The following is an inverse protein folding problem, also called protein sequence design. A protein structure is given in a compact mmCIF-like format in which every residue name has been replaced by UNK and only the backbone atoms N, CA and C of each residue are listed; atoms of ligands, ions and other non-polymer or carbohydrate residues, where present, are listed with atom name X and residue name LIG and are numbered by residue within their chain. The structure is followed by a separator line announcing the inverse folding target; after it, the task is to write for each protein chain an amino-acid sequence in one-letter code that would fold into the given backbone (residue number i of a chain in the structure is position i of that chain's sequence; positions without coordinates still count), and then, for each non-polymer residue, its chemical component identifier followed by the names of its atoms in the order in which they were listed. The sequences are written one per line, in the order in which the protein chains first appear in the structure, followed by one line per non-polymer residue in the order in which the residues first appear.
data_IF_051006769696
#
_entry.id   IF_051006769696
#
_cell.length_a   1.000
_cell.length_b   1.000
_cell.length_c   1.000
_cell.angle_alpha   90.00
_cell.angle_beta   90.00
_cell.angle_gamma   90.00
#
_symmetry.space_group_name_H-M   'P 1'
#
loop_
_entity.id
_entity.type
_entity.pdbx_description
1 polymer ?
#
# COMPACT_ATOMS: atom_id res chain seq x y z
N UNK A 1 -60.81 36.54 0.35
CA UNK A 1 -61.33 35.78 -1.20
C UNK A 1 -60.06 34.63 -1.18
N UNK A 2 -60.19 33.82 -0.81
CA UNK A 2 -60.92 32.47 -1.13
C UNK A 2 -59.59 31.56 -1.56
N UNK A 3 -58.68 30.50 -1.17
CA UNK A 3 -59.24 29.08 -1.24
C UNK A 3 -59.32 27.89 -1.65
N UNK A 4 -58.51 27.20 -1.99
CA UNK A 4 -58.35 25.91 -2.65
C UNK A 4 -57.39 25.76 -3.61
N UNK A 5 -56.78 24.55 -4.40
CA UNK A 5 -56.87 23.13 -3.73
C UNK A 5 -55.45 22.72 -4.66
N UNK A 6 -54.90 21.73 -3.50
CA UNK A 6 -54.71 20.63 -3.39
C UNK A 6 -54.69 19.92 -4.88
N UNK A 7 -54.11 18.91 -5.32
CA UNK A 7 -53.73 17.95 -6.24
C UNK A 7 -52.64 16.82 -5.97
N UNK A 8 -52.54 15.72 -5.38
CA UNK A 8 -51.86 14.79 -5.02
C UNK A 8 -51.72 14.04 -6.13
N UNK A 9 -51.21 13.44 -6.48
CA UNK A 9 -50.70 12.96 -7.96
C UNK A 9 -50.21 11.55 -7.28
N UNK A 10 -50.66 10.48 -6.36
CA UNK A 10 -50.39 9.08 -6.56
C UNK A 10 -49.92 8.34 -7.36
N UNK A 11 -48.83 8.26 -8.04
CA UNK A 11 -48.13 7.36 -8.79
C UNK A 11 -47.63 6.04 -8.28
N UNK A 12 -48.29 5.31 -7.83
CA UNK A 12 -47.96 3.85 -7.37
C UNK A 12 -47.56 2.97 -8.49
N UNK A 13 -46.21 2.85 -9.18
CA UNK A 13 -45.81 2.34 -10.59
C UNK A 13 -45.02 1.19 -9.61
N UNK A 14 -45.69 -0.07 -9.82
CA UNK A 14 -45.78 -1.41 -8.77
C UNK A 14 -44.01 -1.93 -9.55
N UNK A 15 -42.92 -2.15 -9.25
CA UNK A 15 -41.90 -2.83 -9.43
C UNK A 15 -41.99 -4.18 -8.47
N UNK A 16 -42.69 -5.44 -8.94
CA UNK A 16 -42.31 -6.58 -8.35
C UNK A 16 -40.73 -6.64 -8.59
N UNK A 17 -40.06 -6.26 -7.68
CA UNK A 17 -38.59 -7.13 -6.99
C UNK A 17 -38.62 -8.55 -6.79
N UNK A 18 -38.69 -9.07 -7.23
CA UNK A 18 -38.47 -10.75 -6.60
C UNK A 18 -37.11 -10.32 -6.77
N UNK A 19 -36.59 -10.17 -5.40
CA UNK A 19 -35.33 -10.41 -4.50
C UNK A 19 -35.38 -11.59 -4.22
N UNK A 20 -34.36 -11.88 -5.57
CA UNK A 20 -33.75 -13.03 -5.96
C UNK A 20 -32.33 -12.44 -4.07
N UNK A 21 -32.63 -13.40 -3.16
CA UNK A 21 -31.25 -13.65 -2.55
C UNK A 21 -30.46 -14.00 -3.49
N UNK A 22 -29.13 -12.82 -3.45
CA UNK A 22 -28.14 -13.34 -4.08
C UNK A 22 -27.37 -13.47 -2.45
N UNK A 23 -27.73 -14.54 -2.22
CA UNK A 23 -26.98 -15.24 -1.41
C UNK A 23 -25.69 -15.69 -2.16
N UNK A 24 -24.85 -13.87 -1.98
CA UNK A 24 -23.19 -14.52 -2.06
C UNK A 24 -23.37 -15.47 -0.74
N UNK A 25 -23.44 -16.84 -1.31
CA UNK A 25 -22.12 -17.86 -0.81
C UNK A 25 -21.04 -16.99 -1.02
N UNK A 26 -20.27 -16.33 -0.26
CA UNK A 26 -18.43 -16.03 -0.18
C UNK A 26 -18.76 -17.48 -0.14
N UNK A 27 -17.52 -17.40 -1.48
CA UNK A 27 -16.73 -18.69 -1.74
C UNK A 27 -15.61 -18.47 -0.70
N UNK A 28 -16.11 -18.71 0.60
CA UNK A 28 -14.94 -18.14 1.66
C UNK A 28 -13.29 -18.89 1.10
N UNK A 29 -13.12 -18.52 0.40
CA UNK A 29 -11.73 -18.55 -0.46
C UNK A 29 -10.87 -20.12 0.70
N UNK A 30 -11.19 -21.11 -0.18
CA UNK A 30 -10.79 -22.88 0.77
C UNK A 30 -9.41 -22.54 0.79
N UNK A 31 -8.26 -21.41 0.97
CA UNK A 31 -7.15 -21.28 0.97
C UNK A 31 -6.65 -22.23 1.65
N UNK A 32 -5.31 -22.84 1.71
CA UNK A 32 -4.73 -24.02 2.31
C UNK A 32 -4.48 -23.26 3.40
N UNK A 33 -3.95 -23.84 4.80
CA UNK A 33 -2.79 -23.99 5.84
C UNK A 33 -1.73 -23.18 4.89
N UNK A 34 -1.41 -21.88 5.55
CA UNK A 34 0.04 -21.31 5.09
C UNK A 34 -0.01 -19.99 3.97
N UNK A 35 -1.66 -20.11 3.82
CA UNK A 35 -1.96 -19.08 2.65
C UNK A 35 -1.67 -17.58 3.28
N UNK A 36 -1.00 -16.98 2.39
CA UNK A 36 -0.68 -15.39 2.49
C UNK A 36 -1.43 -14.69 1.86
N UNK A 37 -2.15 -13.53 3.02
CA UNK A 37 -3.44 -12.77 2.13
C UNK A 37 -2.86 -11.82 2.65
N UNK A 38 -2.69 -10.51 1.65
CA UNK A 38 -2.71 -8.73 1.33
C UNK A 38 -3.82 -8.52 1.96
N UNK A 39 -4.01 -7.73 3.30
CA UNK A 39 -5.13 -7.24 3.94
C UNK A 39 -5.16 -5.37 4.11
N UNK A 40 -3.64 -5.02 4.45
CA UNK A 40 -3.76 -3.90 4.87
C UNK A 40 -2.40 -3.02 4.39
N UNK A 41 -2.50 -2.06 3.72
CA UNK A 41 -1.31 -1.04 3.57
C UNK A 41 -1.02 -0.21 4.46
N UNK A 42 -0.29 0.53 4.60
CA UNK A 42 0.38 1.80 5.45
C UNK A 42 1.26 2.55 5.28
N UNK A 43 0.73 3.62 4.77
CA UNK A 43 2.13 5.01 4.71
C UNK A 43 2.40 6.04 5.15
N UNK A 44 3.60 5.98 5.90
CA UNK A 44 3.85 7.04 6.85
C UNK A 44 4.69 8.14 5.90
N UNK A 45 4.57 9.63 6.05
CA UNK A 45 5.94 10.05 5.47
C UNK A 45 7.07 10.10 7.13
N UNK A 46 7.87 10.83 5.99
CA UNK A 46 9.38 10.70 7.18
C UNK A 46 9.60 11.87 7.12
N UNK A 47 9.88 12.74 8.33
CA UNK A 47 10.99 13.63 8.90
C UNK A 47 11.96 13.95 8.50
N UNK A 48 12.36 15.11 8.11
CA UNK A 48 13.57 15.32 7.89
C UNK A 48 14.37 14.91 6.86
N UNK A 49 13.86 14.43 5.88
CA UNK A 49 14.10 13.70 4.61
C UNK A 49 12.71 13.70 3.16
N UNK A 50 12.96 13.44 2.44
CA UNK A 50 12.31 13.00 0.98
C UNK A 50 11.94 11.83 0.96
N UNK A 51 10.70 11.33 1.66
CA UNK A 51 10.90 9.86 2.21
C UNK A 51 9.54 9.23 3.01
N UNK A 52 8.90 8.22 2.48
CA UNK A 52 8.04 7.57 2.86
C UNK A 52 8.71 6.04 3.63
N UNK A 53 7.48 5.66 4.58
CA UNK A 53 7.88 4.36 5.27
C UNK A 53 6.51 3.26 4.79
N UNK A 54 6.34 2.57 3.45
CA UNK A 54 5.43 2.25 3.25
C UNK A 54 5.67 0.32 4.08
N UNK A 55 3.96 -0.11 4.38
CA UNK A 55 3.89 -1.46 5.69
C UNK A 55 2.64 -1.98 5.01
N UNK A 56 3.34 -3.48 4.07
CA UNK A 56 2.27 -4.35 3.40
C UNK A 56 2.26 -5.57 4.80
N UNK A 57 0.86 -5.56 5.37
CA UNK A 57 0.40 -6.42 6.26
C UNK A 57 -0.43 -7.45 5.57
N UNK A 58 -0.92 -8.47 6.16
CA UNK A 58 -1.39 -9.44 5.68
C UNK A 58 -2.11 -10.45 6.82
N UNK A 59 -2.79 -11.61 6.30
CA UNK A 59 -3.17 -12.68 7.32
C UNK A 59 -2.35 -13.63 6.86
N UNK A 60 -1.61 -14.96 7.51
CA UNK A 60 -1.08 -16.19 7.30
C UNK A 60 -2.79 -16.74 7.76
N UNK A 61 -3.49 -17.81 7.24
CA UNK A 61 -4.04 -19.31 7.44
C UNK A 61 -3.25 -20.56 8.17
N UNK A 62 -3.50 -20.54 9.35
CA UNK A 62 -3.20 -21.56 10.22
C UNK A 62 -3.75 -22.57 10.19
N UNK A 63 -5.32 -23.06 10.45
CA UNK A 63 -6.59 -23.73 9.94
C UNK A 63 -7.77 -23.13 9.23
N UNK A 64 -8.44 -23.96 8.75
CA UNK A 64 -9.82 -23.52 8.33
C UNK A 64 -10.43 -22.23 9.16
N UNK A 65 -10.26 -22.28 10.71
CA UNK A 65 -11.04 -21.15 11.67
C UNK A 65 -9.90 -20.22 12.08
N UNK A 66 -8.58 -20.40 12.08
CA UNK A 66 -7.96 -19.67 12.19
C UNK A 66 -6.66 -19.09 11.12
N UNK A 67 -6.70 -17.93 11.73
CA UNK A 67 -5.48 -16.93 11.06
C UNK A 67 -4.93 -15.87 11.84
N UNK A 68 -3.32 -16.04 11.57
CA UNK A 68 -2.28 -15.26 12.07
C UNK A 68 -2.07 -13.84 11.60
N UNK A 69 -2.43 -12.36 12.31
CA UNK A 69 -1.62 -10.81 11.57
C UNK A 69 -0.31 -11.65 11.51
N UNK A 70 0.13 -11.05 10.02
CA UNK A 70 1.32 -11.06 9.83
C UNK A 70 2.08 -9.63 9.05
N UNK A 71 2.98 -9.32 9.08
CA UNK A 71 3.63 -8.43 8.06
C UNK A 71 4.11 -9.40 7.15
N UNK A 72 4.23 -8.66 5.82
CA UNK A 72 4.61 -9.37 4.93
C UNK A 72 5.66 -8.44 4.26
N UNK A 73 5.59 -7.36 4.21
CA UNK A 73 7.18 -6.28 3.77
C UNK A 73 6.77 -4.90 4.00
N UNK A 74 7.78 -4.50 4.25
CA UNK A 74 8.53 -3.00 4.49
C UNK A 74 9.44 -1.88 3.26
N UNK A 75 9.13 -1.22 3.33
CA UNK A 75 9.53 -0.14 2.90
C UNK A 75 9.84 0.86 3.01
N UNK A 76 11.37 1.19 3.21
CA UNK A 76 11.82 2.85 3.23
C UNK A 76 12.09 3.32 1.55
N UNK A 77 11.30 4.35 1.27
CA UNK A 77 11.35 5.13 -0.01
C UNK A 77 12.03 6.64 0.26
N UNK A 78 13.13 6.60 -0.80
CA UNK A 78 13.68 7.94 -0.56
C UNK A 78 13.25 8.60 -1.73
N UNK A 79 13.08 9.86 -1.65
CA UNK A 79 12.56 10.27 -3.26
C UNK A 79 13.75 11.86 -3.36
N UNK A 80 14.11 12.20 -4.89
CA UNK A 80 14.95 12.95 -4.71
C UNK A 80 14.54 14.31 -4.40
N UNK A 81 15.23 15.30 -4.27
CA UNK A 81 14.85 17.00 -3.84
C UNK A 81 14.25 17.54 -4.66
N UNK A 82 13.32 16.92 -5.62
CA UNK A 82 12.57 17.61 -6.35
C UNK A 82 11.28 18.20 -5.46
N UNK A 83 10.15 19.20 -5.46
CA UNK A 83 9.16 19.24 -5.16
C UNK A 83 8.07 19.01 -5.67
N UNK A 84 6.95 17.94 -4.62
CA UNK A 84 6.01 17.29 -5.10
C UNK A 84 4.59 17.73 -4.95
N UNK A 85 3.82 18.13 -5.96
CA UNK A 85 2.76 18.84 -6.23
C UNK A 85 1.84 17.98 -6.25
N UNK A 86 1.98 16.44 -5.74
CA UNK A 86 0.66 15.13 -6.09
C UNK A 86 1.74 14.29 -4.81
N UNK A 87 0.69 13.05 -4.82
CA UNK A 87 0.67 11.90 -4.45
C UNK A 87 0.12 10.89 -5.00
N UNK A 88 -0.15 9.87 -5.47
CA UNK A 88 -1.84 8.93 -5.52
C UNK A 88 -1.17 7.38 -4.96
N UNK A 89 -1.93 6.70 -4.70
CA UNK A 89 -1.47 5.64 -4.41
C UNK A 89 -2.37 4.34 -4.53
N UNK A 90 -2.20 3.29 -5.54
CA UNK A 90 -3.46 2.08 -5.70
C UNK A 90 -3.07 0.95 -5.80
N UNK A 91 -3.59 0.20 -4.28
CA UNK A 91 -3.79 -1.13 -4.61
C UNK A 91 -4.69 -1.68 -4.86
N UNK A 92 -4.25 -2.97 -5.35
CA UNK A 92 -5.00 -3.91 -5.97
C UNK A 92 -4.68 -5.59 -5.88
N UNK A 93 -5.38 -6.14 -5.10
CA UNK A 93 -5.30 -7.77 -5.00
C UNK A 93 -6.06 -8.40 -6.11
N UNK A 94 -5.18 -9.25 -6.44
CA UNK A 94 -5.57 -10.37 -7.73
C UNK A 94 -5.43 -11.66 -7.29
N UNK A 95 -6.18 -12.00 -6.73
CA UNK A 95 -5.60 -13.66 -6.06
C UNK A 95 -4.44 -13.59 -5.11
N UNK A 96 -3.56 -14.65 -5.85
CA UNK A 96 -1.93 -15.11 -4.97
C UNK A 96 -0.94 -13.40 -5.38
N UNK A 97 -1.75 -12.30 -6.18
CA UNK A 97 -1.15 -11.08 -6.40
C UNK A 97 -1.43 -10.03 -5.97
N UNK A 98 -0.83 -8.99 -4.94
CA UNK A 98 -0.92 -7.67 -4.75
C UNK A 98 0.03 -6.71 -5.26
N UNK A 99 -0.67 -6.13 -6.36
CA UNK A 99 0.22 -4.80 -6.84
C UNK A 99 0.04 -3.38 -5.91
N UNK A 100 0.88 -2.60 -5.73
CA UNK A 100 1.10 -1.69 -5.09
C UNK A 100 1.60 -1.04 -5.92
N UNK A 101 0.72 0.27 -6.59
CA UNK A 101 1.47 1.39 -7.55
C UNK A 101 1.56 3.06 -6.79
N UNK A 102 2.68 3.52 -6.71
CA UNK A 102 3.13 4.09 -6.17
C UNK A 102 3.24 5.50 -7.72
N UNK A 103 2.42 6.72 -7.09
CA UNK A 103 2.60 7.88 -7.89
C UNK A 103 2.81 9.26 -7.33
N UNK A 104 4.15 9.84 -8.21
CA UNK A 104 4.78 10.98 -7.54
C UNK A 104 4.12 12.04 -8.93
N UNK A 105 3.57 13.26 -8.69
CA UNK A 105 3.95 14.40 -9.62
C UNK A 105 4.97 15.67 -9.39
N UNK A 106 5.66 15.69 -10.30
CA UNK A 106 6.94 16.65 -9.34
C UNK A 106 6.91 17.55 -10.63
N UNK A 107 7.11 18.96 -10.27
CA UNK A 107 6.93 20.39 -10.57
C UNK A 107 8.26 20.27 -11.90
N UNK A 108 7.60 20.67 -13.06
CA UNK A 108 8.55 20.69 -14.00
C UNK A 108 9.37 21.70 -14.12
N UNK A 109 8.94 23.21 -13.81
CA UNK A 109 9.53 24.35 -13.53
C UNK A 109 9.49 25.19 -11.93
N UNK A 110 10.13 24.29 -10.89
CA UNK A 110 9.76 25.02 -9.69
C UNK A 110 10.15 26.66 -9.50
N UNK A 111 9.57 27.24 -8.57
CA UNK A 111 9.01 27.01 -7.27
C UNK A 111 7.69 27.08 -7.60
N UNK A 112 6.79 28.01 -8.55
CA UNK A 112 5.59 28.30 -8.93
C UNK A 112 4.35 27.15 -9.69
N UNK A 113 5.21 26.76 -10.91
CA UNK A 113 4.63 26.23 -11.99
C UNK A 113 4.08 25.00 -11.02
N UNK A 114 3.11 24.83 -10.24
CA UNK A 114 1.57 23.96 -9.91
C UNK A 114 0.88 23.49 -11.02
N UNK A 115 0.39 23.96 -11.78
CA UNK A 115 -0.42 23.68 -13.03
C UNK A 115 0.47 22.40 -14.02
N UNK A 116 1.72 22.45 -14.24
CA UNK A 116 2.28 22.12 -15.33
C UNK A 116 3.64 20.37 -14.16
N UNK A 117 2.85 18.98 -13.98
CA UNK A 117 3.40 18.08 -13.36
C UNK A 117 3.80 17.14 -14.39
N UNK A 118 5.41 16.92 -13.96
CA UNK A 118 6.03 15.53 -14.51
C UNK A 118 5.64 14.05 -13.38
N UNK A 119 4.39 13.26 -13.84
CA UNK A 119 4.46 11.79 -13.46
C UNK A 119 5.00 11.03 -13.47
N UNK A 120 6.07 10.59 -12.38
CA UNK A 120 6.66 9.35 -12.20
C UNK A 120 6.06 8.57 -11.57
N UNK A 121 6.19 6.98 -11.70
CA UNK A 121 5.64 5.47 -10.78
C UNK A 121 6.40 4.54 -10.64
N UNK A 122 6.14 4.30 -9.73
CA UNK A 122 6.96 2.96 -8.87
C UNK A 122 5.81 1.75 -9.00
N UNK A 123 6.15 0.89 -9.53
CA UNK A 123 5.02 -0.75 -8.82
C UNK A 123 5.97 -1.59 -8.10
N UNK A 124 4.98 -2.35 -7.00
CA UNK A 124 5.69 -3.22 -5.84
C UNK A 124 4.55 -4.28 -5.64
N UNK A 125 5.01 -5.45 -6.45
CA UNK A 125 4.33 -6.49 -6.94
C UNK A 125 4.93 -7.41 -5.99
N UNK A 126 3.83 -8.33 -4.70
CA UNK A 126 3.97 -8.98 -3.87
C UNK A 126 3.29 -10.39 -4.53
N UNK A 127 4.07 -11.84 -4.73
CA UNK A 127 3.52 -13.06 -4.99
C UNK A 127 3.30 -14.13 -4.17
N UNK A 128 1.93 -14.06 -3.55
CA UNK A 128 2.43 -14.65 -2.28
C UNK A 128 3.00 -16.23 -2.74
N UNK A 129 2.61 -17.14 -3.36
CA UNK A 129 2.99 -18.21 -4.15
C UNK A 129 4.72 -18.25 -4.11
N UNK A 130 5.07 -17.51 -4.66
CA UNK A 130 6.57 -17.49 -5.09
C UNK A 130 7.04 -16.84 -3.77
N UNK A 131 6.26 -16.43 -2.94
CA UNK A 131 6.65 -15.72 -1.52
C UNK A 131 8.23 -14.18 -2.09
N UNK A 132 7.41 -13.88 -2.90
CA UNK A 132 9.07 -12.57 -3.48
C UNK A 132 7.82 -11.53 -3.86
N UNK A 133 8.80 -10.80 -3.40
CA UNK A 133 7.90 -8.81 -3.84
C UNK A 133 9.10 -8.32 -5.36
N UNK A 134 8.45 -8.00 -6.44
CA UNK A 134 9.15 -7.12 -7.87
C UNK A 134 8.84 -6.11 -7.14
N UNK A 135 9.94 -4.95 -7.53
CA UNK A 135 10.16 -3.68 -7.26
C UNK A 135 10.65 -3.13 -8.50
N UNK A 136 9.90 -2.71 -9.59
CA UNK A 136 10.13 -2.82 -10.92
C UNK A 136 10.89 -4.16 -12.06
N UNK A 137 12.27 -3.76 -12.37
CA UNK A 137 12.19 -5.11 -13.01
C UNK A 137 13.45 -6.03 -11.86
N UNK A 138 13.43 -5.70 -10.77
CA UNK A 138 13.93 -6.79 -10.04
C UNK A 138 13.19 -7.44 -9.16
N UNK A 139 13.26 -8.76 -9.18
CA UNK A 139 12.34 -9.73 -7.86
C UNK A 139 13.29 -10.34 -6.73
N UNK A 140 12.56 -10.14 -5.49
CA UNK A 140 13.36 -10.60 -4.40
C UNK A 140 12.60 -11.63 -4.22
N UNK A 141 13.66 -12.72 -3.42
CA UNK A 141 12.99 -13.63 -2.33
C UNK A 141 12.85 -13.29 -1.08
N UNK A 142 11.42 -13.01 -0.21
CA UNK A 142 11.25 -13.23 1.16
C UNK A 142 11.99 -14.03 1.89
N UNK A 143 12.34 -14.93 1.72
CA UNK A 143 13.09 -15.58 2.83
C UNK A 143 14.81 -14.99 3.46
N UNK A 144 15.19 -14.38 2.29
CA UNK A 144 16.35 -13.58 2.57
C UNK A 144 16.21 -12.01 3.65
N UNK A 145 14.66 -11.93 3.78
CA UNK A 145 14.48 -10.70 4.12
C UNK A 145 12.76 -9.85 4.22
N UNK A 146 12.15 -9.43 4.70
CA UNK A 146 10.98 -8.64 4.03
C UNK A 146 11.18 -7.08 4.28
N UNK A 147 12.18 -6.90 4.59
CA UNK A 147 13.00 -5.28 4.35
C UNK A 147 13.31 -4.62 3.29
N UNK A 148 12.77 -3.13 2.84
CA UNK A 148 13.47 -2.93 1.28
C UNK A 148 14.05 -1.48 1.73
N UNK A 149 15.06 -0.99 0.96
CA UNK A 149 15.49 0.55 1.07
C UNK A 149 15.37 0.85 -0.34
N UNK A 150 14.41 1.58 -0.55
CA UNK A 150 14.19 2.02 -2.06
C UNK A 150 14.74 3.60 -2.50
N UNK A 151 15.81 3.63 -3.25
CA UNK A 151 16.52 5.19 -3.47
C UNK A 151 16.09 5.54 -5.09
N UNK A 152 14.81 6.63 -5.08
CA UNK A 152 14.74 6.90 -6.49
C UNK A 152 16.07 8.23 -6.70
N UNK A 153 16.67 8.19 -7.82
CA UNK A 153 17.50 9.13 -8.23
C UNK A 153 16.99 10.45 -8.64
N UNK A 154 17.55 11.11 -9.30
CA UNK A 154 17.15 12.23 -9.74
C UNK A 154 16.39 12.42 -11.26
N UNK A 155 16.62 11.21 -11.67
CA UNK A 155 15.19 10.46 -12.87
C UNK A 155 14.61 9.31 -12.64
N UNK A 156 14.44 9.73 -11.54
CA UNK A 156 12.80 8.82 -10.75
C UNK A 156 13.63 7.12 -10.76
N UNK A 157 14.59 6.99 -10.93
CA UNK A 157 15.05 5.33 -11.78
C UNK A 157 15.54 4.90 -9.81
N UNK A 158 14.90 3.73 -9.82
CA UNK A 158 14.93 3.27 -8.43
C UNK A 158 15.41 2.45 -8.18
N UNK A 159 17.06 2.37 -7.29
CA UNK A 159 17.66 1.35 -6.76
C UNK A 159 16.99 0.83 -5.57
N UNK A 160 16.95 -0.48 -5.76
CA UNK A 160 17.14 -1.31 -4.40
C UNK A 160 17.78 -2.13 -3.66
N UNK A 161 17.15 -1.98 -2.16
CA UNK A 161 18.25 -3.18 -1.72
C UNK A 161 17.38 -3.72 -0.67
N UNK A 162 17.68 -5.09 -0.62
CA UNK A 162 16.89 -5.96 0.24
C UNK A 162 17.59 -6.12 1.80
N UNK A 163 16.86 -6.01 2.58
CA UNK A 163 18.18 -5.25 4.15
C UNK A 163 17.87 -7.32 4.33
N UNK A 164 18.89 -7.73 5.06
CA UNK A 164 18.80 -8.62 5.84
C UNK A 164 17.98 -9.05 7.31
N UNK A 165 16.36 -9.14 7.24
CA UNK A 165 16.11 -8.95 8.77
C UNK A 165 14.35 -9.11 8.29
N UNK A 166 13.78 -9.98 9.02
CA UNK A 166 12.29 -10.31 8.89
C UNK A 166 11.52 -9.77 10.47
N UNK A 167 10.63 -8.89 9.98
CA UNK A 167 9.17 -8.79 10.42
C UNK A 167 8.74 -9.66 10.43
N UNK A 168 7.74 -10.83 11.36
CA UNK A 168 6.90 -11.57 10.81
C UNK A 168 5.50 -11.53 11.58
N UNK A 169 5.51 -10.84 12.93
CA UNK A 169 4.13 -10.43 13.14
C UNK A 169 3.80 -8.93 12.57
N UNK A 170 2.24 -8.74 12.48
CA UNK A 170 2.14 -7.52 12.15
C UNK A 170 2.41 -6.81 13.39
N UNK A 171 3.25 -5.32 12.95
CA UNK A 171 3.54 -4.65 13.88
C UNK A 171 3.31 -2.96 13.57
N UNK A 172 3.59 -1.85 14.40
CA UNK A 172 3.54 -0.59 13.90
C UNK A 172 4.31 0.07 12.96
N UNK A 173 3.99 0.85 12.31
CA UNK A 173 5.11 1.71 11.38
C UNK A 173 6.11 2.69 12.68
N UNK A 174 6.10 2.66 13.91
CA UNK A 174 7.65 2.80 14.66
C UNK A 174 7.92 1.92 14.87
N UNK A 175 7.34 0.70 15.28
CA UNK A 175 8.67 -0.41 15.56
C UNK A 175 9.16 -0.81 14.22
N UNK A 176 8.60 -0.94 12.87
CA UNK A 176 9.61 -0.96 11.88
C UNK A 176 10.32 -0.14 11.62
N UNK A 177 9.97 1.10 11.71
CA UNK A 177 11.36 2.12 11.71
C UNK A 177 12.40 2.16 12.79
N UNK A 178 12.23 1.75 14.04
CA UNK A 178 13.11 1.17 14.73
C UNK A 178 13.59 -0.28 14.54
N UNK A 179 13.43 -1.15 13.31
CA UNK A 179 13.75 -1.87 13.32
C UNK A 179 14.67 -1.79 11.97
N UNK A 180 14.57 -0.79 11.21
CA UNK A 180 15.37 -0.30 9.87
C UNK A 180 16.60 0.31 11.07
N UNK A 181 16.07 1.13 11.81
CA UNK A 181 17.31 1.79 12.77
C UNK A 181 18.49 0.65 13.13
N UNK A 182 17.93 -0.19 13.72
CA UNK A 182 18.61 -1.63 14.43
C UNK A 182 19.91 -2.01 13.81
N UNK A 183 19.22 -2.11 12.14
CA UNK A 183 19.96 -3.58 11.57
C UNK A 183 20.87 -2.12 10.75
N UNK A 184 20.54 -1.16 10.57
CA UNK A 184 21.11 -0.44 9.59
C UNK A 184 22.24 1.11 10.05
N UNK A 185 22.46 0.10 11.13
CA UNK A 185 23.15 1.28 12.61
C UNK A 185 24.36 1.91 11.63
N UNK A 186 24.87 1.88 10.78
CA UNK A 186 25.88 2.84 10.07
C UNK A 186 25.73 2.92 8.95
N UNK A 187 24.05 3.69 8.89
CA UNK A 187 23.30 4.46 7.67
C UNK A 187 23.13 5.61 8.40
N UNK A 188 23.75 6.20 8.82
CA UNK A 188 23.46 8.02 9.06
C UNK A 188 21.97 8.51 8.85
N UNK A 189 21.66 8.53 7.01
CA UNK A 189 20.39 9.18 7.03
C UNK A 189 19.50 8.10 7.55
N UNK A 190 19.40 6.87 7.62
CA UNK A 190 18.22 6.16 8.29
C UNK A 190 18.30 6.13 9.55
N UNK A 191 19.13 6.57 10.42
CA UNK A 191 19.09 7.07 11.58
C UNK A 191 18.79 8.27 12.41
N UNK A 192 18.59 9.39 11.24
CA UNK A 192 17.80 10.56 11.67
C UNK A 192 16.87 10.45 11.46
N UNK A 193 15.87 9.52 11.26
CA UNK A 193 14.47 9.31 10.46
C UNK A 193 13.70 9.04 11.88
N UNK A 194 12.64 10.24 11.29
CA UNK A 194 11.42 9.67 12.00
C UNK A 194 10.06 9.84 11.35
N UNK A 195 8.78 9.89 12.12
CA UNK A 195 7.67 9.31 11.33
C UNK A 195 6.93 11.30 11.93
N UNK A 196 6.51 11.44 10.39
CA UNK A 196 5.23 12.54 10.80
C UNK A 196 4.45 12.04 11.26
N UNK A 197 3.83 13.28 12.63
CA UNK A 197 2.89 13.08 13.38
C UNK A 197 1.59 12.93 12.88
#
# INVERSE_FOLDING_TARGET
MNRLTSNICLFILGLLLFGYPISAQDDECRCPPGTLLVSADRIRTLNHSSGELLSIDGWRRVSSEKSNAISIYHVLIFHPKLPLIGARRLLSNKGPLSTEGLFWTVQKNPPDDYANGEEHSLEIRYHSLNNNVTVGKQTFNLSSGNLFVIRLDERWAPTVSQVSGHLTQRTTPDKVLKFFKSILRHDEIIQRLELSE
#
